data_IF_795907645742
#
_entry.id   IF_795907645742
#
_cell.length_a   1.000
_cell.length_b   1.000
_cell.length_c   1.000
_cell.angle_alpha   90.00
_cell.angle_beta   90.00
_cell.angle_gamma   90.00
#
_symmetry.space_group_name_H-M   'P 1'
#
loop_
_entity.id
_entity.type
_entity.pdbx_description
1 polymer ?
#
# COMPACT_ATOMS: atom_id res chain seq x y z
N UNK A 1 11.48 -8.74 4.68
CA UNK A 1 11.23 -7.56 5.44
C UNK A 1 10.01 -7.67 5.54
N UNK A 2 8.78 -7.53 4.92
CA UNK A 2 7.29 -7.30 6.04
C UNK A 2 7.15 -8.45 6.41
N UNK A 3 7.57 -9.83 5.94
CA UNK A 3 7.09 -11.19 6.69
C UNK A 3 7.57 -11.25 7.79
N UNK A 4 9.55 -10.92 7.67
CA UNK A 4 10.04 -10.18 9.08
C UNK A 4 9.91 -9.46 10.15
N UNK A 5 8.80 -8.38 9.32
CA UNK A 5 8.09 -7.14 10.18
C UNK A 5 7.01 -8.13 10.93
N UNK A 6 6.63 -9.55 10.44
CA UNK A 6 4.89 -10.04 11.26
C UNK A 6 4.06 -9.09 10.68
N UNK A 7 4.22 -9.16 9.27
CA UNK A 7 2.96 -8.89 8.31
C UNK A 7 2.65 -10.45 7.19
N UNK A 8 1.15 -10.39 7.13
CA UNK A 8 0.91 -11.42 6.34
C UNK A 8 0.31 -11.09 5.11
N UNK A 9 0.95 -11.92 4.21
CA UNK A 9 1.28 -11.41 2.46
C UNK A 9 -0.02 -11.99 1.80
N UNK A 10 -0.68 -11.39 1.13
CA UNK A 10 -1.60 -11.98 0.70
C UNK A 10 -1.10 -11.44 -1.10
N UNK A 11 -0.94 -12.32 -2.30
CA UNK A 11 -0.33 -12.01 -3.51
C UNK A 11 -0.66 -13.09 -4.45
N UNK A 12 -1.13 -12.57 -5.83
CA UNK A 12 -1.40 -11.73 -6.06
C UNK A 12 -3.04 -11.00 -5.44
N UNK A 13 -3.35 -9.61 -5.26
CA UNK A 13 -3.89 -9.19 -3.97
C UNK A 13 -5.33 -8.79 -5.42
N UNK A 14 -6.49 -9.75 -5.03
CA UNK A 14 -7.91 -8.91 -5.98
C UNK A 14 -7.41 -9.68 -7.62
N UNK A 15 -6.41 -10.74 -7.55
CA UNK A 15 -6.39 -11.35 -9.17
C UNK A 15 -5.28 -10.09 -10.10
N UNK A 16 -5.15 -9.54 -9.18
CA UNK A 16 -4.07 -8.36 -9.74
C UNK A 16 -2.44 -8.76 -10.20
N UNK A 17 -2.11 -9.28 -11.22
CA UNK A 17 -0.68 -10.07 -11.15
C UNK A 17 0.53 -9.00 -10.06
N UNK A 18 1.14 -9.52 -9.80
CA UNK A 18 2.45 -8.25 -8.82
C UNK A 18 2.07 -7.60 -7.75
N UNK A 19 0.45 -7.77 -7.51
CA UNK A 19 0.08 -7.15 -6.34
C UNK A 19 -0.04 -7.61 -5.34
N UNK A 20 0.20 -7.06 -4.36
CA UNK A 20 0.44 -7.55 -2.63
C UNK A 20 -0.76 -7.04 -1.64
N UNK A 21 -1.18 -7.24 -1.14
CA UNK A 21 -1.62 -6.76 0.48
C UNK A 21 -1.02 -7.54 1.32
N UNK A 22 0.13 -6.91 2.49
CA UNK A 22 0.47 -6.79 3.45
C UNK A 22 -0.53 -6.17 4.94
N UNK A 23 -1.07 -7.41 5.72
CA UNK A 23 -1.48 -7.06 6.90
C UNK A 23 -0.66 -7.32 8.27
N UNK A 24 -0.52 -6.80 8.68
CA UNK A 24 -0.21 -6.81 10.56
C UNK A 24 -0.83 -8.61 10.95
N UNK A 25 -0.34 -8.91 11.74
CA UNK A 25 -0.48 -10.41 12.43
C UNK A 25 -1.53 -9.91 13.52
N UNK A 26 -2.64 -10.40 13.09
CA UNK A 26 -3.89 -10.37 14.31
C UNK A 26 -4.10 -8.73 14.50
N UNK A 27 -4.36 -8.23 13.43
CA UNK A 27 -5.17 -7.07 12.76
C UNK A 27 -5.90 -7.04 11.84
N UNK A 28 -5.98 -8.67 11.26
CA UNK A 28 -7.17 -8.93 10.59
C UNK A 28 -8.81 -8.90 11.14
N UNK A 29 -8.70 -9.44 12.21
CA UNK A 29 -10.20 -9.15 12.78
C UNK A 29 -10.36 -7.76 14.14
N UNK A 30 -9.82 -7.51 13.84
CA UNK A 30 -9.94 -5.74 14.85
C UNK A 30 -10.77 -5.13 13.87
N UNK A 31 -11.89 -4.68 14.96
CA UNK A 31 -12.65 -3.50 14.26
C UNK A 31 -12.08 -2.20 14.29
N UNK A 32 -11.48 -2.00 13.50
CA UNK A 32 -10.58 -0.76 13.41
C UNK A 32 -10.92 -0.21 12.31
N UNK A 33 -11.23 1.42 12.05
CA UNK A 33 -11.01 1.89 10.46
C UNK A 33 -9.74 1.97 10.12
N UNK A 34 -9.95 1.64 8.72
CA UNK A 34 -8.80 0.67 7.89
C UNK A 34 -8.00 1.94 6.96
N UNK A 35 -7.02 2.02 6.93
CA UNK A 35 -5.96 3.06 5.97
C UNK A 35 -4.69 2.10 5.37
N UNK A 36 -4.72 2.25 4.09
CA UNK A 36 -3.94 1.51 2.99
C UNK A 36 -2.85 2.53 2.73
N UNK A 37 -2.02 2.18 2.87
CA UNK A 37 -0.16 2.63 2.48
C UNK A 37 0.00 1.99 1.28
N UNK A 38 -0.13 2.87 0.07
CA UNK A 38 0.17 1.87 -1.70
C UNK A 38 1.75 2.60 -1.77
N UNK A 39 2.29 1.55 -2.78
CA UNK A 39 3.58 1.02 -2.93
C UNK A 39 3.77 0.77 -4.33
N UNK A 40 4.31 1.78 -4.78
CA UNK A 40 4.36 1.63 -6.60
C UNK A 40 6.16 1.32 -6.80
N UNK A 41 6.35 0.53 -7.93
CA UNK A 41 7.58 -0.06 -7.80
C UNK A 41 8.11 -0.82 -9.07
N UNK A 42 7.34 -0.13 -10.00
CA UNK A 42 7.40 -0.54 -11.77
C UNK A 42 8.19 0.90 -11.77
N UNK A 43 9.47 0.06 -12.84
CA UNK A 43 10.09 1.16 -13.92
C UNK A 43 9.96 1.00 -15.01
N UNK A 44 10.63 2.01 -15.90
CA UNK A 44 10.13 2.33 -17.49
C UNK A 44 11.58 1.41 -18.28
N UNK A 45 10.81 1.00 -19.07
CA UNK A 45 11.72 -0.04 -20.16
C UNK A 45 12.99 0.62 -20.58
N UNK A 46 14.29 0.45 -20.25
CA UNK A 46 15.39 1.04 -20.50
C UNK A 46 15.93 2.33 -20.22
N UNK A 47 15.49 2.60 -19.10
CA UNK A 47 15.56 4.23 -18.39
C UNK A 47 15.67 3.30 -16.58
N UNK A 48 14.73 2.89 -16.25
CA UNK A 48 14.87 2.29 -14.63
C UNK A 48 13.86 3.24 -14.32
N UNK A 49 13.99 3.16 -12.65
CA UNK A 49 13.09 3.88 -11.99
C UNK A 49 13.03 5.43 -11.50
N UNK A 50 12.94 5.83 -13.47
CA UNK A 50 13.35 8.01 -13.94
C UNK A 50 11.98 8.39 -13.04
N UNK A 51 10.82 7.54 -12.92
CA UNK A 51 9.68 8.31 -12.01
C UNK A 51 9.99 8.33 -10.44
N UNK A 52 10.46 7.46 -10.00
CA UNK A 52 11.60 7.23 -8.82
C UNK A 52 10.41 6.14 -8.10
N UNK A 53 9.73 5.04 -8.36
CA UNK A 53 9.10 4.20 -7.88
C UNK A 53 9.89 3.89 -6.73
N UNK A 54 11.06 3.11 -7.01
CA UNK A 54 11.69 2.80 -6.17
C UNK A 54 11.61 3.48 -4.24
N UNK A 55 12.07 4.47 -4.66
CA UNK A 55 12.47 5.45 -3.22
C UNK A 55 10.80 5.58 -2.98
N UNK A 56 9.43 5.88 -3.76
CA UNK A 56 8.50 6.25 -2.99
C UNK A 56 7.71 4.88 -2.65
N UNK A 57 8.26 3.59 -3.43
CA UNK A 57 8.02 2.26 -2.03
C UNK A 57 8.77 2.43 -1.08
N UNK A 58 10.05 2.65 -1.04
CA UNK A 58 10.91 2.62 0.13
C UNK A 58 10.33 3.39 1.41
N UNK A 59 9.84 4.88 0.96
CA UNK A 59 9.33 6.13 2.07
C UNK A 59 7.91 5.57 2.19
N UNK A 60 7.02 5.30 1.27
CA UNK A 60 5.46 4.15 2.21
C UNK A 60 5.69 3.36 3.03
N UNK A 61 6.85 2.41 2.65
CA UNK A 61 7.11 1.31 3.34
C UNK A 61 7.59 1.67 4.78
N UNK A 62 8.44 2.66 4.75
CA UNK A 62 9.02 3.05 6.22
C UNK A 62 8.00 3.84 7.04
N UNK A 63 7.04 4.95 6.52
CA UNK A 63 5.97 5.14 7.12
C UNK A 63 4.85 4.06 7.57
N UNK A 64 4.34 2.95 7.10
CA UNK A 64 3.59 1.88 7.05
C UNK A 64 4.34 1.33 8.53
N UNK A 65 5.51 0.92 8.35
CA UNK A 65 6.59 0.25 9.59
C UNK A 65 6.74 1.20 10.53
N UNK A 66 7.02 2.30 10.69
CA UNK A 66 7.22 3.58 11.57
C UNK A 66 5.81 3.95 12.40
N UNK A 67 4.56 3.93 11.70
CA UNK A 67 3.50 4.11 12.25
C UNK A 67 2.93 2.98 13.31
N UNK A 68 3.10 1.52 12.66
CA UNK A 68 2.58 0.62 13.44
C UNK A 68 3.96 0.26 15.08
N UNK A 69 5.38 0.76 14.58
CA UNK A 69 6.28 0.73 15.62
C UNK A 69 6.09 1.33 16.41
N UNK A 70 5.83 2.26 16.32
CA UNK A 70 6.25 3.86 17.45
C UNK A 70 4.38 4.27 18.03
N UNK A 71 3.02 4.05 17.49
CA UNK A 71 2.37 4.08 17.61
C UNK A 71 1.40 2.70 17.98
N UNK A 72 1.29 1.85 19.16
CA UNK A 72 0.70 0.75 19.31
C UNK A 72 -0.50 1.06 19.57
N UNK A 73 -1.07 2.07 20.28
CA UNK A 73 -2.50 2.55 20.50
C UNK A 73 -2.85 3.34 18.94
N UNK A 74 -2.54 3.08 17.67
CA UNK A 74 -2.99 3.64 16.94
C UNK A 74 -4.87 3.32 16.40
N UNK A 75 -5.81 4.33 16.75
CA UNK A 75 -7.13 3.47 16.49
C UNK A 75 -7.45 3.42 15.38
N UNK A 76 -6.16 2.74 14.43
CA UNK A 76 -6.49 2.93 12.89
C UNK A 76 -5.85 1.53 12.52
N UNK A 77 -6.19 0.44 11.69
CA UNK A 77 -5.31 -0.21 11.17
C UNK A 77 -4.90 0.09 9.97
N UNK A 78 -3.35 0.04 9.82
CA UNK A 78 -2.84 0.59 8.87
C UNK A 78 -2.04 -0.66 7.75
N UNK A 79 -2.66 -1.03 6.65
CA UNK A 79 -2.56 -1.85 6.13
C UNK A 79 -1.25 -1.57 4.98
N UNK A 80 -0.63 -2.29 4.35
CA UNK A 80 0.61 -1.99 2.85
C UNK A 80 -0.25 -2.62 1.98
N UNK A 81 -0.38 -1.78 0.57
CA UNK A 81 -1.02 -2.37 -0.97
C UNK A 81 -0.13 -2.21 -1.67
N UNK A 82 0.36 -2.68 -2.58
CA UNK A 82 1.81 -2.93 -3.50
C UNK A 82 0.29 -2.66 -4.97
N UNK A 83 1.04 -2.04 -5.98
CA UNK A 83 0.18 -1.30 -6.65
C UNK A 83 0.91 -1.34 -7.83
N UNK A 84 1.01 -2.13 -8.47
CA UNK A 84 2.02 -2.90 -9.54
C UNK A 84 1.68 -1.90 -10.96
N UNK A 85 2.60 -1.69 -11.56
CA UNK A 85 2.27 -1.20 -13.40
C UNK A 85 1.21 0.30 -13.27
N UNK A 86 1.99 1.42 -12.50
CA UNK A 86 1.26 2.57 -12.61
C UNK A 86 1.79 3.20 -14.05
N UNK A 87 2.80 3.06 -14.63
CA UNK A 87 2.77 4.00 -15.85
C UNK A 87 1.93 3.29 -17.31
N UNK A 88 2.16 1.98 -17.02
CA UNK A 88 1.08 1.40 -17.71
C UNK A 88 0.72 0.06 -17.52
N UNK A 89 -0.38 -0.75 -17.25
CA UNK A 89 -1.77 0.05 -18.28
C UNK A 89 -2.19 0.80 -16.95
N UNK A 90 -1.61 0.62 -15.75
CA UNK A 90 -2.59 1.63 -14.18
C UNK A 90 -3.16 0.76 -13.63
N UNK A 91 -2.17 0.01 -12.84
CA UNK A 91 -2.51 -1.46 -12.07
C UNK A 91 -3.42 -1.05 -10.83
N UNK A 92 -3.37 0.31 -10.54
CA UNK A 92 -4.92 0.82 -9.34
C UNK A 92 -6.19 0.64 -9.92
N UNK A 93 -6.40 0.93 -10.88
CA UNK A 93 -7.75 1.46 -11.97
C UNK A 93 -8.29 -0.27 -11.79
N UNK A 94 -7.61 -1.53 -11.74
CA UNK A 94 -7.77 -2.50 -11.93
C UNK A 94 -8.13 -3.52 -10.36
N UNK A 95 -7.49 -2.64 -9.50
CA UNK A 95 -7.48 -2.87 -8.06
C UNK A 95 -8.95 -1.93 -7.52
N UNK A 96 -9.27 -0.88 -8.32
CA UNK A 96 -10.69 -0.29 -8.16
C UNK A 96 -11.25 -1.12 -8.26
N UNK A 97 -11.48 -1.40 -10.02
CA UNK A 97 -12.38 -2.21 -10.30
C UNK A 97 -13.06 -3.86 -9.69
N UNK A 98 -11.54 -4.26 -8.86
CA UNK A 98 -11.83 -5.11 -8.30
C UNK A 98 -12.62 -5.41 -6.85
N UNK A 99 -12.64 -3.52 -6.14
CA UNK A 99 -12.81 -3.54 -5.00
C UNK A 99 -11.81 -3.91 -4.16
N UNK A 100 -10.45 -3.60 -4.10
CA UNK A 100 -9.28 -3.25 -3.38
C UNK A 100 -9.63 -2.66 -2.41
N UNK A 101 -10.12 -1.58 -2.42
CA UNK A 101 -9.82 -0.20 -1.94
C UNK A 101 -11.69 -0.33 -0.83
N UNK A 102 -12.24 -1.29 -0.80
CA UNK A 102 -13.41 -1.15 -0.47
C UNK A 102 -12.94 -1.21 1.01
N UNK A 103 -14.16 -0.57 2.19
CA UNK A 103 -13.86 -0.78 3.66
C UNK A 103 -13.09 0.06 4.07
N UNK A 104 -11.86 1.12 3.13
CA UNK A 104 -10.93 1.29 3.31
C UNK A 104 -11.39 2.74 3.47
N UNK A 105 -10.66 3.78 4.52
CA UNK A 105 -11.04 5.10 4.61
C UNK A 105 -10.36 6.15 3.98
N UNK A 106 -9.19 6.02 3.96
CA UNK A 106 -8.15 6.51 3.13
C UNK A 106 -7.46 5.98 2.66
N UNK A 107 -6.39 6.08 1.47
CA UNK A 107 -5.99 5.37 0.74
C UNK A 107 -4.36 6.71 0.63
N UNK A 108 -3.21 6.22 0.72
CA UNK A 108 -2.09 7.21 1.67
C UNK A 108 -0.91 6.56 0.20
N UNK A 109 0.10 7.99 0.52
CA UNK A 109 1.05 7.64 -0.88
C UNK A 109 1.95 8.59 -0.51
N UNK A 110 3.25 8.35 0.19
CA UNK A 110 4.29 9.39 0.11
C UNK A 110 5.12 8.74 -0.80
N UNK A 111 5.34 10.12 -1.33
CA UNK A 111 6.09 10.40 -2.94
C UNK A 111 7.24 11.80 -2.42
N UNK A 112 8.51 11.84 -3.21
CA UNK A 112 9.62 12.67 -2.72
C UNK A 112 9.04 13.81 -2.00
N UNK A 113 8.12 14.71 -2.54
CA UNK A 113 7.44 15.54 -2.46
C UNK A 113 6.23 16.04 -1.77
N UNK A 114 6.11 15.28 -1.83
CA UNK A 114 4.22 15.03 -1.25
C UNK A 114 3.81 13.88 -0.92
N UNK A 115 2.72 14.20 0.21
CA UNK A 115 1.81 12.93 0.67
C UNK A 115 0.26 13.02 -0.07
N UNK A 116 0.07 11.97 -0.97
CA UNK A 116 -1.32 11.89 -1.00
C UNK A 116 -2.04 11.28 -0.43
N UNK A 117 -3.38 11.74 0.44
CA UNK A 117 -4.17 11.01 1.03
C UNK A 117 -5.41 11.70 0.27
N UNK A 118 -6.48 10.08 0.16
CA UNK A 118 -7.25 10.41 -0.82
C UNK A 118 -8.28 9.89 0.56
N UNK A 119 -9.47 10.13 0.88
CA UNK A 119 -10.60 9.80 1.64
C UNK A 119 -11.24 9.18 0.18
N UNK A 120 -11.86 8.03 0.77
CA UNK A 120 -11.87 6.60 0.39
C UNK A 120 -14.08 6.60 0.55
N UNK A 121 -14.04 7.42 1.64
CA UNK A 121 -15.63 7.23 2.20
C UNK A 121 -16.50 8.11 1.29
N UNK A 122 -17.56 7.82 0.60
CA UNK A 122 -18.64 8.98 -0.50
C UNK A 122 -19.38 9.53 1.49
#
# INVERSE_FOLDING_TARGET
MLIEEGYEITTPHFGVEQSFLAVKTGMKDKNYPKAVIMCEYDALPGIGHACGHSVSCGVSLLAALALNGAYQDLPFRIDIMGTPAEEYPGGKVFLIDAGAFEGYEFAVMALYFIIIVLPLKC
#
